data_IF_418258802339
#
_entry.id   IF_418258802339
#
_cell.length_a   1.000
_cell.length_b   1.000
_cell.length_c   1.000
_cell.angle_alpha   90.00
_cell.angle_beta   90.00
_cell.angle_gamma   90.00
#
_symmetry.space_group_name_H-M   'P 1'
#
loop_
_entity.id
_entity.type
_entity.pdbx_description
1 polymer ?
#
# COMPACT_ATOMS: atom_id res chain seq x y z
N UNK A 1 -14.53 -78.70 -14.62
CA UNK A 1 -13.17 -79.13 -13.40
C UNK A 1 -12.11 -79.18 -14.69
N UNK A 2 -12.18 -80.15 -16.38
CA UNK A 2 -10.93 -79.59 -17.09
C UNK A 2 -11.00 -78.56 -17.73
N UNK A 3 -11.62 -77.68 -17.97
CA UNK A 3 -11.60 -76.31 -18.77
C UNK A 3 -10.75 -75.47 -17.57
N UNK A 4 -11.09 -75.42 -16.51
CA UNK A 4 -10.07 -74.80 -15.49
C UNK A 4 -8.80 -74.64 -14.94
N UNK A 5 -8.33 -76.41 -15.08
CA UNK A 5 -7.46 -76.98 -14.82
C UNK A 5 -6.18 -76.61 -16.44
N UNK A 6 -6.60 -76.89 -17.48
CA UNK A 6 -6.37 -76.13 -19.29
C UNK A 6 -5.94 -75.05 -19.05
N UNK A 7 -6.76 -74.06 -18.32
CA UNK A 7 -6.81 -72.57 -18.01
C UNK A 7 -6.02 -72.16 -17.67
N UNK A 8 -5.56 -72.79 -15.91
CA UNK A 8 -4.56 -72.61 -15.06
C UNK A 8 -3.17 -72.94 -15.84
N UNK A 9 -3.28 -74.16 -16.27
CA UNK A 9 -1.67 -74.27 -17.36
C UNK A 9 -1.33 -73.34 -18.20
N UNK A 10 -2.33 -73.04 -18.69
CA UNK A 10 -2.14 -72.36 -19.97
C UNK A 10 -1.47 -70.93 -19.56
N UNK A 11 -1.85 -70.50 -18.04
CA UNK A 11 -1.80 -69.43 -17.35
C UNK A 11 0.20 -69.03 -16.99
N UNK A 12 0.45 -70.54 -16.31
CA UNK A 12 1.51 -71.14 -15.74
C UNK A 12 2.64 -70.87 -17.01
N UNK A 13 2.03 -71.40 -17.56
CA UNK A 13 3.12 -71.03 -18.84
C UNK A 13 3.47 -70.10 -19.84
N UNK A 14 2.09 -69.38 -19.78
CA UNK A 14 2.70 -67.59 -20.04
C UNK A 14 2.98 -66.82 -19.26
N UNK A 15 3.19 -67.04 -18.08
CA UNK A 15 3.30 -66.09 -17.07
C UNK A 15 4.61 -65.94 -17.36
N UNK A 16 5.64 -66.50 -17.56
CA UNK A 16 7.06 -65.62 -17.50
C UNK A 16 7.54 -64.84 -18.96
N UNK A 17 6.80 -65.21 -19.73
CA UNK A 17 6.46 -64.32 -21.30
C UNK A 17 5.62 -63.09 -20.85
N UNK A 18 4.69 -62.97 -19.74
CA UNK A 18 3.87 -61.87 -19.23
C UNK A 18 5.51 -60.90 -18.45
N UNK A 19 5.69 -61.77 -17.60
CA UNK A 19 6.91 -61.30 -16.84
C UNK A 19 8.23 -60.49 -18.15
N UNK A 20 8.50 -61.07 -18.61
CA UNK A 20 9.92 -60.28 -19.98
C UNK A 20 9.05 -59.45 -20.71
N UNK A 21 7.70 -59.53 -21.21
CA UNK A 21 7.05 -58.52 -21.70
C UNK A 21 6.68 -57.20 -20.51
N UNK A 22 6.31 -57.09 -19.45
CA UNK A 22 6.54 -56.22 -18.69
C UNK A 22 8.01 -55.46 -18.22
N UNK A 23 8.93 -56.05 -18.36
CA UNK A 23 10.24 -55.59 -18.82
C UNK A 23 10.31 -54.51 -19.53
N UNK A 24 10.07 -54.92 -20.64
CA UNK A 24 10.22 -54.52 -22.03
C UNK A 24 9.09 -53.15 -22.24
N UNK A 25 8.29 -53.47 -21.77
CA UNK A 25 7.13 -52.04 -21.38
C UNK A 25 7.96 -51.25 -20.23
N UNK A 26 8.63 -51.77 -19.73
CA UNK A 26 8.83 -50.92 -18.25
C UNK A 26 10.32 -50.04 -18.99
N UNK A 27 11.18 -50.69 -19.97
CA UNK A 27 12.30 -50.01 -20.89
C UNK A 27 11.85 -49.25 -21.93
N UNK A 28 10.44 -49.74 -22.37
CA UNK A 28 10.23 -48.59 -22.84
C UNK A 28 9.85 -47.53 -22.90
N UNK A 29 8.90 -47.22 -21.37
CA UNK A 29 8.66 -46.02 -20.54
C UNK A 29 9.82 -45.73 -20.50
N UNK A 30 10.53 -46.01 -20.09
CA UNK A 30 11.81 -45.39 -19.87
C UNK A 30 12.64 -44.48 -20.61
N UNK A 31 12.35 -45.13 -22.07
CA UNK A 31 13.66 -44.54 -23.26
C UNK A 31 12.63 -43.39 -23.50
N UNK A 32 10.71 -43.24 -23.34
CA UNK A 32 10.13 -42.01 -23.98
C UNK A 32 10.20 -41.13 -22.85
N UNK A 33 10.37 -41.27 -21.66
CA UNK A 33 10.80 -40.25 -20.54
C UNK A 33 12.04 -39.84 -21.10
N UNK A 34 13.14 -40.67 -21.09
CA UNK A 34 14.73 -39.54 -21.54
C UNK A 34 14.74 -38.84 -22.65
N UNK A 35 14.00 -39.95 -23.92
CA UNK A 35 13.67 -38.44 -25.11
C UNK A 35 12.10 -37.96 -24.72
N UNK A 36 11.87 -37.59 -24.11
CA UNK A 36 10.84 -36.27 -23.93
C UNK A 36 11.48 -35.44 -22.92
N UNK A 37 12.38 -35.68 -21.93
CA UNK A 37 13.61 -34.60 -21.00
C UNK A 37 14.60 -33.89 -21.98
N UNK A 38 14.88 -34.86 -23.43
CA UNK A 38 16.19 -34.26 -24.32
C UNK A 38 15.14 -33.64 -24.70
N UNK A 39 13.74 -33.78 -25.34
CA UNK A 39 12.96 -33.15 -26.17
C UNK A 39 12.92 -31.31 -25.75
N UNK A 40 12.47 -31.44 -24.68
CA UNK A 40 12.51 -30.16 -23.34
C UNK A 40 13.55 -29.92 -23.54
N UNK A 41 14.97 -30.08 -23.39
CA UNK A 41 16.17 -29.45 -23.44
C UNK A 41 16.43 -28.88 -24.54
N UNK A 42 16.17 -29.74 -25.65
CA UNK A 42 16.34 -29.32 -26.94
C UNK A 42 15.53 -27.75 -27.39
N UNK A 43 14.18 -27.70 -27.12
CA UNK A 43 13.35 -26.70 -26.93
C UNK A 43 14.00 -25.38 -26.20
N UNK A 44 14.56 -25.57 -25.17
CA UNK A 44 14.88 -24.32 -24.13
C UNK A 44 16.19 -23.57 -24.57
N UNK A 45 17.16 -24.70 -25.68
CA UNK A 45 18.15 -24.55 -26.35
C UNK A 45 17.80 -23.37 -27.35
N UNK A 46 17.30 -24.10 -28.18
CA UNK A 46 16.68 -23.59 -29.74
C UNK A 46 15.80 -22.09 -28.97
N UNK A 47 15.33 -21.99 -28.00
CA UNK A 47 14.90 -20.81 -27.72
C UNK A 47 15.83 -19.54 -27.09
N UNK A 48 17.09 -20.02 -26.28
CA UNK A 48 18.27 -19.58 -25.83
C UNK A 48 18.65 -18.77 -27.18
N UNK A 49 18.61 -19.79 -28.45
CA UNK A 49 19.64 -19.62 -29.51
C UNK A 49 18.89 -18.29 -30.29
N UNK A 50 17.39 -18.37 -30.47
CA UNK A 50 16.52 -17.25 -30.73
C UNK A 50 16.92 -15.93 -30.27
N UNK A 51 16.78 -16.03 -28.96
CA UNK A 51 16.90 -14.68 -28.22
C UNK A 51 18.76 -14.11 -28.86
N UNK A 52 19.53 -14.83 -28.68
CA UNK A 52 20.76 -14.74 -28.90
C UNK A 52 20.79 -14.15 -30.23
N UNK A 53 20.43 -14.59 -31.02
CA UNK A 53 20.06 -13.95 -32.87
C UNK A 53 19.34 -12.81 -33.23
N UNK A 54 18.40 -12.85 -32.53
CA UNK A 54 17.45 -11.32 -32.18
C UNK A 54 17.71 -10.58 -31.55
N UNK A 55 19.21 -10.85 -30.75
CA UNK A 55 19.84 -9.93 -29.85
C UNK A 55 20.92 -9.34 -30.97
N UNK A 56 21.69 -9.75 -31.39
CA UNK A 56 22.48 -9.99 -32.81
C UNK A 56 22.63 -8.94 -33.74
N UNK A 57 20.89 -9.24 -34.18
CA UNK A 57 20.49 -8.45 -35.26
C UNK A 57 19.23 -7.32 -34.49
N UNK A 58 19.67 -6.76 -33.42
CA UNK A 58 19.45 -5.47 -32.43
C UNK A 58 17.47 -5.44 -32.72
N UNK A 59 16.99 -6.49 -33.06
CA UNK A 59 15.33 -6.52 -32.57
C UNK A 59 14.87 -7.39 -31.07
N UNK A 60 15.51 -6.10 -30.15
CA UNK A 60 14.74 -6.73 -28.94
C UNK A 60 13.96 -6.76 -28.48
N UNK A 61 12.68 -6.34 -29.77
CA UNK A 61 11.37 -6.76 -29.77
C UNK A 61 11.13 -8.19 -29.58
N UNK A 62 11.71 -8.84 -30.80
CA UNK A 62 11.17 -10.32 -30.90
C UNK A 62 12.25 -11.02 -29.39
N UNK A 63 13.13 -10.94 -29.30
CA UNK A 63 13.77 -11.40 -28.39
C UNK A 63 12.92 -11.20 -27.02
N UNK A 64 12.80 -10.36 -26.54
CA UNK A 64 11.65 -9.48 -25.18
C UNK A 64 10.09 -10.71 -25.26
N UNK A 65 9.94 -11.25 -26.69
CA UNK A 65 8.75 -11.77 -27.20
C UNK A 65 8.95 -13.48 -27.02
N UNK A 66 10.51 -13.95 -27.45
CA UNK A 66 10.76 -15.12 -27.16
C UNK A 66 11.39 -15.33 -25.97
N UNK A 67 11.42 -14.53 -24.54
CA UNK A 67 11.64 -14.67 -23.18
C UNK A 67 9.78 -15.15 -22.79
N UNK A 68 9.34 -13.95 -23.21
CA UNK A 68 8.26 -14.45 -22.94
C UNK A 68 7.88 -15.83 -22.84
N UNK A 69 7.94 -16.15 -24.21
CA UNK A 69 7.18 -18.47 -24.16
C UNK A 69 8.05 -18.68 -23.64
N UNK A 70 9.59 -18.80 -22.97
CA UNK A 70 10.48 -19.40 -22.25
C UNK A 70 9.93 -19.11 -21.02
N UNK A 71 9.63 -18.29 -20.26
CA UNK A 71 8.91 -17.90 -19.13
C UNK A 71 7.43 -18.38 -18.74
N UNK A 72 6.70 -18.70 -20.07
CA UNK A 72 5.58 -19.57 -20.12
C UNK A 72 5.76 -21.13 -20.14
N UNK A 73 7.05 -21.70 -20.85
CA UNK A 73 7.50 -23.05 -20.53
C UNK A 73 7.88 -23.01 -19.57
N UNK A 74 8.72 -22.66 -18.65
CA UNK A 74 8.85 -22.49 -17.13
C UNK A 74 7.99 -22.98 -16.28
N UNK A 75 6.60 -21.83 -16.42
CA UNK A 75 5.77 -22.01 -16.02
C UNK A 75 4.91 -23.66 -15.96
N UNK A 76 4.75 -23.55 -17.11
CA UNK A 76 3.96 -25.15 -17.99
C UNK A 76 4.62 -26.70 -17.13
N UNK A 77 6.29 -26.13 -17.07
CA UNK A 77 7.08 -27.22 -16.74
C UNK A 77 7.15 -27.74 -14.99
N UNK A 78 6.37 -26.03 -14.36
CA UNK A 78 6.33 -26.24 -12.92
C UNK A 78 5.79 -27.76 -12.12
N UNK A 79 5.26 -28.54 -12.40
CA UNK A 79 4.55 -29.49 -12.01
C UNK A 79 5.14 -31.29 -12.31
N UNK A 80 6.65 -30.78 -13.06
CA UNK A 80 7.39 -31.97 -13.39
C UNK A 80 8.00 -32.40 -12.40
N UNK A 81 8.30 -33.62 -11.93
CA UNK A 81 9.37 -34.26 -11.13
C UNK A 81 10.92 -34.00 -11.08
N UNK A 82 11.11 -33.29 -12.48
CA UNK A 82 12.22 -33.45 -12.72
C UNK A 82 13.40 -32.08 -12.47
N UNK A 83 13.49 -32.32 -11.27
CA UNK A 83 14.57 -31.29 -10.82
C UNK A 83 15.73 -30.39 -11.20
N UNK A 84 16.30 -31.10 -12.20
CA UNK A 84 17.23 -30.25 -13.09
C UNK A 84 17.11 -30.06 -14.18
N UNK A 85 16.18 -30.16 -15.00
CA UNK A 85 14.89 -29.42 -16.14
C UNK A 85 14.51 -28.22 -15.57
N UNK A 86 13.54 -27.99 -14.49
CA UNK A 86 13.16 -26.70 -13.25
C UNK A 86 14.21 -26.04 -13.29
N UNK A 87 15.28 -26.26 -12.44
CA UNK A 87 16.30 -25.66 -12.46
C UNK A 87 17.07 -25.13 -14.02
N UNK A 88 17.43 -25.52 -14.74
CA UNK A 88 17.96 -25.30 -16.19
C UNK A 88 16.92 -24.04 -16.30
N UNK A 89 15.68 -24.43 -16.84
CA UNK A 89 15.24 -23.26 -17.39
C UNK A 89 15.04 -22.62 -16.70
N UNK A 90 14.64 -22.31 -15.48
CA UNK A 90 14.33 -21.07 -14.52
C UNK A 90 16.28 -20.98 -14.25
N UNK A 91 17.06 -20.90 -14.31
CA UNK A 91 18.46 -20.26 -14.79
C UNK A 91 18.65 -20.14 -15.88
N UNK A 92 18.00 -20.56 -17.10
CA UNK A 92 18.20 -19.87 -18.68
C UNK A 92 17.33 -18.45 -18.80
N UNK A 93 16.00 -18.64 -17.93
CA UNK A 93 15.22 -17.53 -18.18
C UNK A 93 15.81 -16.26 -16.89
N UNK A 94 16.53 -16.74 -16.09
CA UNK A 94 17.43 -15.38 -15.33
C UNK A 94 18.18 -15.03 -16.01
N UNK A 95 19.00 -15.81 -16.70
CA UNK A 95 20.40 -15.34 -17.73
C UNK A 95 19.69 -14.26 -18.74
N UNK A 96 18.57 -14.65 -19.39
CA UNK A 96 18.30 -14.28 -20.79
C UNK A 96 17.76 -12.67 -19.77
N UNK A 97 16.76 -12.54 -18.91
CA UNK A 97 16.38 -12.00 -18.60
C UNK A 97 17.05 -10.18 -17.63
N UNK A 98 18.04 -11.00 -17.37
CA UNK A 98 18.77 -10.52 -16.65
C UNK A 98 19.63 -9.42 -18.10
N UNK A 99 19.86 -10.13 -18.93
CA UNK A 99 20.76 -9.24 -20.44
C UNK A 99 19.86 -8.63 -20.68
N UNK A 100 18.56 -9.27 -21.15
CA UNK A 100 17.80 -7.91 -21.85
C UNK A 100 17.47 -6.84 -20.70
N UNK A 101 17.28 -6.84 -19.04
CA UNK A 101 16.56 -5.79 -18.64
C UNK A 101 16.98 -5.00 -17.99
N UNK A 102 18.96 -5.37 -18.17
CA UNK A 102 20.16 -4.53 -18.31
C UNK A 102 20.00 -3.60 -19.58
N UNK A 103 19.98 -3.95 -20.45
CA UNK A 103 20.03 -3.53 -21.76
C UNK A 103 19.05 -1.90 -21.97
N UNK A 104 17.36 -2.80 -22.04
CA UNK A 104 16.22 -2.35 -21.63
C UNK A 104 16.57 -0.75 -20.85
N UNK A 105 16.86 -1.28 -19.55
CA UNK A 105 16.77 -0.21 -18.29
C UNK A 105 17.54 1.00 -19.24
N UNK A 106 18.83 0.68 -19.19
CA UNK A 106 20.04 1.76 -19.62
C UNK A 106 19.40 2.36 -20.90
N UNK A 107 19.04 2.16 -21.83
CA UNK A 107 17.58 2.80 -22.61
C UNK A 107 17.06 3.65 -22.49
N UNK A 108 15.86 3.02 -21.70
CA UNK A 108 14.46 3.53 -21.10
C UNK A 108 15.19 4.70 -20.26
N UNK A 109 16.45 4.77 -19.02
CA UNK A 109 16.99 5.59 -18.09
C UNK A 109 17.14 7.06 -18.70
N UNK A 110 18.04 6.51 -19.91
CA UNK A 110 18.29 7.49 -20.97
C UNK A 110 18.14 8.40 -21.49
N UNK A 111 16.43 7.81 -22.10
CA UNK A 111 14.84 8.42 -22.71
C UNK A 111 14.42 9.39 -21.18
N UNK A 112 14.38 8.71 -20.00
CA UNK A 112 13.80 9.36 -19.12
C UNK A 112 14.91 10.47 -19.06
N UNK A 113 15.67 10.26 -18.87
CA UNK A 113 16.69 11.98 -18.27
C UNK A 113 16.66 13.37 -19.26
N UNK A 114 16.34 12.53 -20.74
CA UNK A 114 16.21 13.26 -22.12
C UNK A 114 14.83 14.01 -21.95
N UNK A 115 13.80 13.21 -20.82
CA UNK A 115 12.88 14.28 -20.50
C UNK A 115 12.72 14.89 -19.23
N UNK A 116 13.69 14.87 -18.62
CA UNK A 116 13.95 15.71 -17.56
C UNK A 116 13.34 14.63 -15.83
N UNK A 117 13.14 13.74 -16.71
CA UNK A 117 12.14 12.74 -15.31
C UNK A 117 13.55 12.65 -13.96
N UNK A 118 13.27 12.11 -13.18
CA UNK A 118 11.72 12.65 -12.42
C UNK A 118 11.81 14.28 -12.60
N UNK A 119 10.58 14.47 -12.11
CA UNK A 119 10.01 15.82 -11.91
C UNK A 119 9.95 16.52 -10.79
N UNK A 120 11.09 17.16 -10.19
CA UNK A 120 11.66 17.88 -8.94
C UNK A 120 10.93 18.65 -8.33
N UNK A 121 10.45 20.07 -9.73
CA UNK A 121 10.13 21.04 -9.11
C UNK A 121 8.47 20.82 -9.81
N UNK A 122 7.85 22.28 -9.87
CA UNK A 122 6.45 22.59 -10.34
C UNK A 122 6.81 22.28 -11.59
N UNK A 123 5.56 22.18 -12.48
CA UNK A 123 5.73 22.40 -13.60
C UNK A 123 6.20 23.57 -14.48
N UNK A 124 5.49 24.29 -13.96
CA UNK A 124 6.12 26.02 -14.55
C UNK A 124 8.10 26.57 -14.01
N UNK A 125 8.42 25.59 -13.36
CA UNK A 125 9.79 26.15 -13.22
C UNK A 125 10.31 25.34 -14.13
N UNK A 126 10.39 24.09 -14.76
CA UNK A 126 11.09 23.10 -15.71
C UNK A 126 10.77 24.16 -16.99
N UNK A 127 11.74 24.98 -17.67
CA UNK A 127 11.87 25.47 -18.85
C UNK A 127 12.10 24.28 -19.99
N UNK A 128 11.28 24.37 -20.79
CA UNK A 128 11.88 23.59 -21.91
C UNK A 128 13.33 23.77 -22.64
N UNK A 129 14.08 23.14 -21.68
CA UNK A 129 15.61 22.88 -21.97
C UNK A 129 15.48 21.70 -22.86
N UNK A 130 14.57 21.72 -24.01
CA UNK A 130 15.22 20.68 -24.99
C UNK A 130 16.30 20.97 -25.51
N UNK A 131 17.48 20.29 -25.59
CA UNK A 131 18.56 20.20 -26.31
C UNK A 131 18.11 20.43 -27.43
N UNK A 132 18.51 21.67 -28.51
CA UNK A 132 18.19 21.63 -29.89
C UNK A 132 17.90 20.90 -30.99
N UNK A 133 17.99 19.95 -30.72
CA UNK A 133 18.73 18.45 -31.54
C UNK A 133 17.50 17.04 -31.24
N UNK A 134 16.62 17.42 -29.85
CA UNK A 134 15.79 16.17 -29.53
C UNK A 134 14.33 16.74 -30.43
N UNK A 135 14.15 15.93 -31.40
CA UNK A 135 12.78 15.84 -32.16
C UNK A 135 11.24 14.87 -31.44
N UNK A 136 10.96 16.29 -30.58
CA UNK A 136 9.83 15.45 -29.17
C UNK A 136 8.96 14.13 -29.66
N UNK A 137 8.56 14.06 -30.67
CA UNK A 137 7.44 13.16 -31.43
C UNK A 137 8.45 11.77 -31.21
N UNK A 138 9.50 11.33 -31.82
CA UNK A 138 10.50 10.36 -31.64
C UNK A 138 10.58 10.13 -29.96
N UNK A 139 11.07 10.76 -29.37
CA UNK A 139 11.57 10.62 -27.88
C UNK A 139 10.21 10.14 -27.29
N UNK A 140 8.81 10.60 -27.71
CA UNK A 140 7.92 9.85 -26.98
C UNK A 140 7.70 8.45 -27.68
N UNK A 141 8.08 8.22 -28.81
CA UNK A 141 7.66 6.77 -29.50
C UNK A 141 8.60 6.40 -29.27
N UNK A 142 9.87 6.48 -28.44
CA UNK A 142 10.70 5.40 -27.78
C UNK A 142 10.64 5.48 -27.27
N UNK A 143 10.09 6.19 -25.94
CA UNK A 143 9.29 5.72 -25.09
C UNK A 143 8.19 4.79 -24.73
N UNK A 144 7.49 4.94 -25.53
CA UNK A 144 6.56 4.31 -25.75
C UNK A 144 6.96 2.45 -26.11
N UNK A 145 7.71 2.58 -26.90
CA UNK A 145 8.05 1.68 -27.40
C UNK A 145 8.84 0.82 -26.30
N UNK A 146 9.71 0.95 -25.57
CA UNK A 146 10.81 0.87 -24.45
C UNK A 146 9.77 0.31 -23.24
N UNK A 147 8.85 1.46 -22.92
CA UNK A 147 8.17 1.07 -22.03
C UNK A 147 7.18 -0.54 -22.10
N UNK A 148 6.55 -0.96 -23.52
CA UNK A 148 5.78 -2.11 -24.39
C UNK A 148 6.99 -3.06 -23.48
N UNK A 149 8.25 -2.97 -24.31
CA UNK A 149 9.31 -4.13 -24.07
C UNK A 149 9.37 -4.49 -22.43
N UNK A 150 9.50 -3.06 -22.17
CA UNK A 150 9.54 -3.67 -20.40
C UNK A 150 8.83 -4.16 -20.00
N UNK A 151 7.81 -4.27 -20.09
CA UNK A 151 6.13 -4.86 -19.93
C UNK A 151 6.19 -6.40 -20.10
N UNK A 152 6.76 -6.35 -21.54
CA UNK A 152 7.11 -7.72 -21.78
C UNK A 152 7.75 -8.71 -20.79
N UNK A 153 8.19 -7.92 -20.19
CA UNK A 153 9.63 -8.70 -18.96
C UNK A 153 9.11 -9.05 -17.92
N UNK A 154 7.86 -8.64 -18.23
CA UNK A 154 6.93 -8.42 -16.78
C UNK A 154 6.90 -9.84 -16.08
N UNK A 155 6.27 -11.12 -16.90
CA UNK A 155 6.37 -12.28 -16.90
C UNK A 155 7.34 -12.86 -15.78
N UNK A 156 8.67 -12.55 -16.49
CA UNK A 156 9.97 -13.28 -16.33
C UNK A 156 10.65 -12.52 -14.90
N UNK A 157 10.33 -11.48 -14.72
CA UNK A 157 10.26 -10.40 -13.75
C UNK A 157 9.79 -11.02 -12.47
N UNK A 158 8.08 -11.27 -12.54
CA UNK A 158 7.52 -12.16 -11.00
C UNK A 158 8.20 -13.54 -10.99
N UNK A 159 8.33 -14.18 -12.12
CA UNK A 159 9.11 -15.33 -11.81
C UNK A 159 10.54 -15.17 -10.62
N UNK A 160 11.16 -14.46 -11.17
CA UNK A 160 12.68 -14.25 -10.66
C UNK A 160 12.86 -13.21 -9.23
N UNK A 161 11.83 -12.07 -9.43
CA UNK A 161 12.31 -11.19 -8.15
C UNK A 161 11.53 -11.54 -6.80
N UNK A 162 11.67 -12.03 -5.87
CA UNK A 162 11.38 -12.12 -4.81
C UNK A 162 10.85 -10.46 -4.34
N UNK A 163 9.50 -10.07 -3.85
CA UNK A 163 8.94 -9.21 -3.91
C UNK A 163 8.91 -8.56 -2.29
N UNK A 164 9.88 -7.69 -1.91
CA UNK A 164 10.42 -6.76 -0.38
C UNK A 164 8.63 -6.68 -0.07
N UNK A 165 8.43 -7.39 1.25
CA UNK A 165 7.83 -6.92 1.60
C UNK A 165 7.74 -6.18 2.94
N UNK A 166 7.24 -5.58 3.59
CA UNK A 166 6.99 -4.80 4.82
C UNK A 166 6.79 -6.13 5.82
N UNK A 167 6.69 -6.38 7.06
CA UNK A 167 6.71 -7.17 7.99
C UNK A 167 5.48 -7.54 8.29
N UNK A 168 5.37 -8.95 7.89
CA UNK A 168 3.85 -9.59 8.51
C UNK A 168 3.15 -9.12 9.41
N UNK A 169 3.43 -8.34 10.77
CA UNK A 169 2.66 -7.69 11.54
C UNK A 169 2.06 -6.17 11.57
N UNK A 170 2.29 -5.68 10.22
CA UNK A 170 1.31 -4.48 9.74
C UNK A 170 0.40 -5.16 9.17
N UNK A 171 0.06 -6.16 8.77
CA UNK A 171 -1.52 -6.45 8.37
C UNK A 171 -2.08 -5.71 6.46
N UNK A 172 -0.59 -5.34 5.77
CA UNK A 172 -1.26 -4.33 4.66
C UNK A 172 -1.76 -5.27 3.67
N UNK A 173 -2.95 -4.78 3.17
CA UNK A 173 -3.83 -4.89 2.50
C UNK A 173 -2.84 -5.89 0.88
N UNK A 174 -3.15 -6.87 0.78
CA UNK A 174 -2.73 -7.70 -0.78
C UNK A 174 -2.19 -6.56 -2.00
N UNK A 175 -1.08 -6.41 -2.15
CA UNK A 175 -1.01 -5.22 -3.79
C UNK A 175 -0.06 -6.10 -4.58
N UNK A 176 -0.35 -6.01 -6.06
CA UNK A 176 0.19 -6.38 -6.87
C UNK A 176 1.49 -6.01 -7.18
N UNK A 177 2.51 -6.39 -7.46
CA UNK A 177 3.54 -5.52 -8.01
C UNK A 177 3.28 -4.91 -8.47
N UNK A 178 4.21 -3.66 -7.98
CA UNK A 178 4.43 -2.52 -9.91
C UNK A 178 5.22 -3.27 -10.51
N UNK A 179 4.56 -2.75 -12.10
CA UNK A 179 4.59 -3.10 -13.23
C UNK A 179 6.41 -2.71 -13.64
N UNK A 180 7.56 -3.46 -14.26
CA UNK A 180 8.76 -3.62 -13.95
C UNK A 180 8.97 -1.70 -14.99
N UNK A 181 8.49 -1.03 -16.01
CA UNK A 181 8.78 -0.05 -16.46
C UNK A 181 8.45 1.24 -15.15
N UNK A 182 7.67 1.03 -14.53
CA UNK A 182 6.71 2.06 -13.01
C UNK A 182 7.86 2.14 -12.06
N UNK A 183 8.27 0.65 -12.18
CA UNK A 183 9.80 0.32 -11.17
C UNK A 183 10.93 1.50 -11.30
N UNK A 184 11.11 0.94 -12.71
CA UNK A 184 12.47 2.28 -12.66
C UNK A 184 12.16 3.28 -13.06
N UNK A 185 10.90 3.51 -13.49
CA UNK A 185 10.60 5.27 -13.57
C UNK A 185 10.90 5.64 -11.87
N UNK A 186 10.11 4.40 -10.91
CA UNK A 186 10.48 4.98 -9.31
C UNK A 186 12.27 5.15 -8.56
N UNK A 187 13.07 4.39 -9.58
CA UNK A 187 14.64 4.51 -8.90
C UNK A 187 14.76 5.68 -8.41
N UNK A 188 15.05 6.99 -9.53
CA UNK A 188 15.63 8.10 -9.03
C UNK A 188 15.03 8.48 -7.78
N UNK A 189 13.57 8.92 -8.19
CA UNK A 189 12.96 8.98 -6.49
C UNK A 189 13.24 8.32 -4.83
N UNK A 190 13.72 7.05 -5.17
CA UNK A 190 13.76 6.09 -4.28
C UNK A 190 14.74 6.40 -3.51
N UNK A 191 16.10 6.53 -4.93
CA UNK A 191 17.73 6.83 -4.28
C UNK A 191 17.20 8.13 -3.66
N UNK A 192 16.74 9.29 -4.75
CA UNK A 192 16.87 10.96 -3.65
C UNK A 192 16.07 11.01 -2.40
N UNK A 193 15.05 9.81 -2.11
CA UNK A 193 14.24 9.71 -0.42
C UNK A 193 15.25 9.07 0.48
N UNK A 194 16.31 8.09 -0.34
CA UNK A 194 16.94 7.33 0.98
C UNK A 194 18.19 8.10 1.33
N UNK A 195 18.85 8.82 0.17
CA UNK A 195 19.49 10.42 0.29
C UNK A 195 19.36 11.02 1.57
N UNK A 196 18.18 11.60 1.27
CA UNK A 196 17.52 12.86 2.20
C UNK A 196 17.27 12.54 3.52
N UNK A 197 16.69 11.40 3.66
CA UNK A 197 15.39 10.86 4.88
C UNK A 197 16.24 9.09 5.66
N UNK A 198 17.05 9.37 5.21
CA UNK A 198 18.11 8.10 5.71
C UNK A 198 19.77 8.76 6.28
N UNK A 199 20.17 7.36 7.02
CA UNK A 199 21.46 7.72 7.48
C UNK A 199 21.57 9.19 8.40
N UNK A 200 22.58 9.65 8.28
CA UNK A 200 23.38 10.77 9.12
C UNK A 200 23.09 12.23 8.96
N UNK A 201 22.05 12.22 7.51
CA UNK A 201 22.14 14.07 7.01
C UNK A 201 21.05 14.98 7.75
N UNK A 202 21.33 16.28 7.75
CA UNK A 202 20.75 16.57 8.48
C UNK A 202 19.48 17.04 7.97
N UNK A 203 19.10 16.65 6.78
CA UNK A 203 17.29 16.40 6.30
C UNK A 203 16.54 15.17 6.90
N UNK A 204 17.33 14.33 7.58
CA UNK A 204 16.53 12.97 8.31
C UNK A 204 16.71 13.77 9.68
N UNK A 205 15.56 14.19 9.92
CA UNK A 205 15.38 15.01 11.44
C UNK A 205 14.07 14.07 11.63
N UNK A 206 14.01 13.05 12.75
CA UNK A 206 13.19 12.21 13.51
C UNK A 206 11.99 13.63 13.56
N UNK A 207 12.12 14.38 14.22
CA UNK A 207 11.29 15.26 15.19
C UNK A 207 10.35 16.23 13.93
N UNK A 208 10.61 15.82 12.81
CA UNK A 208 10.04 16.97 11.40
C UNK A 208 9.67 15.74 10.44
N UNK A 209 8.67 14.51 10.84
CA UNK A 209 8.41 13.79 9.79
C UNK A 209 7.17 14.73 8.52
N UNK A 210 7.15 15.41 8.93
CA UNK A 210 6.35 16.46 7.34
C UNK A 210 7.29 16.96 6.23
N UNK A 211 8.40 16.94 6.68
CA UNK A 211 9.71 16.70 5.19
C UNK A 211 9.62 15.98 4.29
N UNK A 212 9.55 14.20 4.77
CA UNK A 212 9.25 13.26 4.18
C UNK A 212 8.05 13.26 3.28
N UNK A 213 7.20 13.72 4.44
CA UNK A 213 5.52 13.38 3.51
C UNK A 213 5.10 14.14 2.62
N UNK A 214 5.70 15.18 3.11
CA UNK A 214 5.11 16.39 1.92
C UNK A 214 5.62 16.17 0.91
N UNK A 215 7.31 15.87 0.88
CA UNK A 215 8.25 15.64 -0.46
C UNK A 215 7.56 14.65 -1.42
N UNK A 216 6.68 13.44 -0.62
CA UNK A 216 6.46 12.52 -1.25
C UNK A 216 4.62 13.07 -1.87
N UNK A 217 4.00 13.70 -1.03
CA UNK A 217 3.16 14.38 -2.23
C UNK A 217 3.17 14.97 -3.16
N UNK A 218 4.38 15.87 -2.74
CA UNK A 218 4.89 16.74 -3.98
C UNK A 218 4.89 16.03 -5.42
N UNK A 219 5.94 14.78 -5.04
CA UNK A 219 6.38 13.98 -6.06
C UNK A 219 5.25 13.31 -7.19
N UNK A 220 4.13 12.89 -5.91
CA UNK A 220 2.77 12.32 -6.59
C UNK A 220 2.19 13.07 -7.77
N UNK A 221 1.51 14.44 -6.78
CA UNK A 221 1.82 15.47 -7.83
C UNK A 221 2.01 15.86 -9.28
N UNK A 222 3.21 15.81 -8.48
CA UNK A 222 4.49 16.52 -9.92
C UNK A 222 4.23 15.72 -11.36
N UNK A 223 4.12 14.83 -10.89
CA UNK A 223 4.28 13.40 -11.93
C UNK A 223 3.14 13.29 -12.35
N UNK A 224 1.64 13.54 -12.05
CA UNK A 224 0.11 13.03 -12.50
C UNK A 224 -0.27 12.89 -13.81
N UNK A 225 0.20 14.26 -14.31
CA UNK A 225 0.18 14.72 -15.66
C UNK A 225 0.36 14.16 -16.58
N UNK A 226 1.68 13.73 -16.37
CA UNK A 226 2.44 12.55 -17.55
C UNK A 226 2.55 11.67 -17.48
N UNK A 227 1.67 10.54 -15.97
CA UNK A 227 1.63 9.79 -16.05
C UNK A 227 0.25 9.38 -16.54
N UNK A 228 -0.54 10.08 -16.73
CA UNK A 228 -2.10 10.28 -17.05
C UNK A 228 -2.35 10.80 -18.61
N UNK A 229 -1.43 11.23 -19.01
CA UNK A 229 -1.27 11.86 -20.54
C UNK A 229 -0.42 11.19 -21.63
N UNK A 230 0.75 10.48 -21.11
CA UNK A 230 1.86 9.48 -21.61
C UNK A 230 1.89 8.05 -21.32
N UNK A 231 2.10 7.75 -20.19
CA UNK A 231 2.05 6.78 -19.89
C UNK A 231 0.70 5.60 -19.63
N UNK A 232 -0.53 6.06 -19.11
CA UNK A 232 -1.38 5.59 -19.14
C UNK A 232 -1.94 4.91 -20.80
N UNK A 233 -2.18 6.00 -21.71
CA UNK A 233 -2.75 5.28 -22.83
C UNK A 233 -1.32 4.16 -23.61
N UNK A 234 -0.40 4.12 -23.13
CA UNK A 234 0.66 2.95 -23.03
C UNK A 234 -0.14 1.78 -22.93
N UNK A 235 -0.52 1.86 -21.49
CA UNK A 235 -0.90 0.93 -20.31
C UNK A 235 -2.03 0.34 -21.30
N UNK A 236 -3.06 1.06 -21.41
CA UNK A 236 -4.32 0.61 -22.10
C UNK A 236 -4.18 -0.26 -22.91
N UNK A 237 -3.11 -0.01 -24.31
CA UNK A 237 -2.99 -0.84 -25.24
C UNK A 237 -2.58 -2.21 -24.74
N UNK A 238 -1.84 -2.22 -23.26
CA UNK A 238 -0.90 -3.77 -23.01
C UNK A 238 -1.79 -4.66 -21.52
N UNK A 239 -2.31 -4.01 -21.01
CA UNK A 239 -2.93 -3.99 -19.44
C UNK A 239 -3.64 -3.16 -19.44
N UNK A 240 -4.78 -2.69 -19.76
CA UNK A 240 -5.85 -2.21 -19.24
C UNK A 240 -6.63 -1.94 -17.69
N UNK A 241 -5.78 -3.24 -17.01
CA UNK A 241 -6.15 -3.35 -16.23
C UNK A 241 -5.44 -2.26 -15.20
N UNK A 242 -4.21 -1.52 -15.36
CA UNK A 242 -3.10 -1.15 -14.17
C UNK A 242 -3.40 0.31 -14.90
N UNK A 243 -3.74 1.50 -13.53
CA UNK A 243 -3.40 2.67 -13.37
C UNK A 243 -2.10 3.22 -13.17
N UNK A 244 -1.62 4.02 -14.04
CA UNK A 244 0.00 4.27 -13.82
C UNK A 244 0.11 5.07 -12.72
N UNK A 245 -1.09 6.10 -12.22
CA UNK A 245 -0.84 6.44 -11.35
C UNK A 245 -0.75 5.95 -10.08
N UNK A 246 -1.73 5.44 -10.11
CA UNK A 246 -2.17 4.36 -8.62
C UNK A 246 -0.69 3.22 -8.38
N UNK A 247 0.14 3.16 -9.32
CA UNK A 247 1.21 2.24 -9.34
C UNK A 247 2.33 3.31 -8.85
N UNK A 248 2.19 4.31 -9.55
CA UNK A 248 3.46 4.89 -8.96
C UNK A 248 3.58 5.63 -7.88
N UNK A 249 2.04 5.91 -7.48
CA UNK A 249 1.67 6.61 -6.14
C UNK A 249 1.81 5.64 -4.99
N UNK A 250 1.78 4.01 -5.37
CA UNK A 250 2.14 2.96 -4.65
C UNK A 250 3.48 2.93 -4.23
N UNK A 251 3.59 3.03 -5.23
CA UNK A 251 5.71 2.94 -5.06
C UNK A 251 6.22 4.07 -3.98
N UNK A 252 5.78 5.35 -3.90
CA UNK A 252 6.43 6.27 -3.14
C UNK A 252 6.23 6.00 -1.52
N UNK A 253 4.46 5.82 -1.99
CA UNK A 253 3.73 5.44 -0.28
C UNK A 253 4.55 4.44 0.41
N UNK A 254 4.89 3.15 -0.58
CA UNK A 254 5.53 2.18 0.53
C UNK A 254 7.30 2.91 1.36
N UNK A 255 8.03 3.77 0.43
CA UNK A 255 8.68 4.43 1.10
C UNK A 255 8.84 5.51 2.25
N UNK A 256 7.60 6.18 2.36
CA UNK A 256 6.79 6.17 3.74
C UNK A 256 6.24 5.41 4.57
N UNK A 257 5.87 3.93 4.39
CA UNK A 257 5.56 2.93 5.01
C UNK A 257 6.72 2.48 5.53
N UNK A 258 8.06 1.99 4.89
CA UNK A 258 9.02 1.99 5.02
C UNK A 258 9.95 2.76 6.36
N UNK A 259 9.76 3.87 5.81
CA UNK A 259 10.40 5.32 6.68
C UNK A 259 9.71 5.48 8.26
N UNK A 260 8.39 5.17 8.35
CA UNK A 260 7.61 4.88 9.54
C UNK A 260 7.82 3.60 10.11
N UNK A 261 7.93 2.68 9.48
CA UNK A 261 8.21 1.44 10.33
C UNK A 261 9.54 1.43 11.14
N UNK A 262 10.27 2.46 10.65
CA UNK A 262 12.16 2.51 11.47
C UNK A 262 11.60 3.95 12.15
N UNK A 263 10.99 4.60 12.38
CA UNK A 263 10.83 5.75 12.91
C UNK A 263 10.02 5.72 14.12
N UNK A 264 8.68 5.58 14.03
CA UNK A 264 8.26 5.03 15.55
C UNK A 264 8.66 4.47 16.48
N UNK A 265 9.43 3.43 16.29
CA UNK A 265 9.47 2.26 17.58
C UNK A 265 10.78 3.93 18.55
N UNK A 266 11.12 4.64 17.47
CA UNK A 266 12.03 5.19 18.43
C UNK A 266 11.71 6.27 19.37
N UNK A 267 9.96 6.79 18.79
CA UNK A 267 9.53 7.91 18.90
C UNK A 267 8.47 7.87 20.41
N UNK A 268 8.62 6.29 20.73
CA UNK A 268 7.36 5.85 21.31
C UNK A 268 7.82 6.06 23.38
N UNK A 269 8.71 6.83 23.30
CA UNK A 269 9.01 7.40 24.81
C UNK A 269 8.87 8.65 25.07
N UNK A 270 8.41 9.94 23.87
CA UNK A 270 8.19 11.33 23.76
C UNK A 270 6.75 10.85 23.45
N UNK A 271 5.79 11.75 24.16
CA UNK A 271 4.35 12.34 23.89
C UNK A 271 3.97 12.82 22.77
N UNK A 272 4.84 13.88 23.13
CA UNK A 272 4.94 15.28 21.83
C UNK A 272 5.13 14.79 20.55
N UNK A 273 6.86 14.64 20.51
CA UNK A 273 7.17 13.50 19.20
C UNK A 273 6.03 12.73 18.58
N UNK A 274 5.67 11.98 19.43
CA UNK A 274 4.60 10.61 18.73
C UNK A 274 3.58 11.72 18.16
N UNK A 275 2.71 12.01 19.00
CA UNK A 275 1.49 13.20 19.00
C UNK A 275 2.04 13.76 17.85
N UNK A 276 2.90 15.03 17.85
CA UNK A 276 3.15 15.41 16.10
C UNK A 276 3.66 14.47 15.15
N UNK A 277 4.49 13.55 15.05
CA UNK A 277 3.93 12.77 14.41
C UNK A 277 2.70 11.84 13.61
N UNK A 278 1.67 11.30 14.67
CA UNK A 278 0.34 10.99 14.23
C UNK A 278 -0.19 12.33 13.67
N UNK A 279 0.12 13.43 14.34
CA UNK A 279 -0.54 14.10 13.25
C UNK A 279 -0.12 14.68 11.68
N UNK A 280 0.56 14.45 11.88
CA UNK A 280 1.67 14.33 10.21
C UNK A 280 1.29 13.82 9.53
N UNK A 281 0.87 12.12 9.81
CA UNK A 281 0.24 11.21 9.41
C UNK A 281 -0.92 11.42 8.70
N UNK A 282 -2.15 12.18 9.75
CA UNK A 282 -3.48 12.01 9.61
C UNK A 282 -3.22 13.29 8.37
N UNK A 283 -2.33 14.29 8.15
CA UNK A 283 -2.75 15.00 7.18
C UNK A 283 -1.97 14.68 5.77
N UNK A 284 -0.75 13.96 5.70
CA UNK A 284 -0.72 13.19 4.73
C UNK A 284 -1.71 12.22 4.17
N UNK A 285 -2.48 11.24 4.89
CA UNK A 285 -3.54 10.70 4.30
C UNK A 285 -4.56 11.52 3.81
N UNK A 286 -5.28 12.45 4.57
CA UNK A 286 -6.39 13.34 3.81
C UNK A 286 -5.79 13.93 2.89
N UNK A 287 -4.56 14.57 2.29
CA UNK A 287 -4.27 14.99 1.39
C UNK A 287 -3.73 13.35 0.13
N UNK A 288 -3.75 12.62 0.73
CA UNK A 288 -3.13 11.47 -0.33
C UNK A 288 -4.38 11.01 -0.81
N UNK A 289 -5.63 10.97 0.52
CA UNK A 289 -7.19 10.86 -0.70
C UNK A 289 -7.51 11.39 -0.98
N UNK A 290 -7.88 12.09 -0.78
CA UNK A 290 -8.36 13.85 -1.05
C UNK A 290 -8.00 14.56 -1.89
N UNK A 291 -7.07 14.85 -2.18
CA UNK A 291 -6.28 15.47 -3.33
C UNK A 291 -5.89 14.60 -4.72
N UNK A 292 -4.79 13.74 -3.87
CA UNK A 292 -4.37 12.42 -5.34
C UNK A 292 -4.87 11.44 -5.52
N UNK A 293 -6.00 11.20 -5.02
CA UNK A 293 -7.40 10.27 -5.21
C UNK A 293 -6.84 8.65 -4.96
N UNK A 294 -5.61 8.38 -3.86
CA UNK A 294 -5.26 7.21 -3.48
C UNK A 294 -6.44 6.38 -3.20
N UNK A 295 -6.70 4.79 -3.59
CA UNK A 295 -8.18 4.45 -2.90
C UNK A 295 -7.49 3.68 -1.25
N UNK A 296 -8.75 4.01 -0.56
CA UNK A 296 -8.36 2.90 0.90
C UNK A 296 -7.92 1.55 0.67
N UNK A 297 -8.02 1.23 -0.58
CA UNK A 297 -8.13 -0.29 -0.51
C UNK A 297 -6.59 -1.12 -0.29
N UNK A 298 -5.37 0.20 -0.58
CA UNK A 298 -4.22 0.07 -0.83
C UNK A 298 -3.49 0.39 0.38
N UNK A 299 -2.55 -0.27 0.18
CA UNK A 299 -1.08 -0.02 1.89
C UNK A 299 -1.26 1.60 1.83
N UNK A 300 -1.28 1.71 3.54
CA UNK A 300 -1.36 3.05 3.79
C UNK A 300 -1.08 3.26 5.30
N UNK A 301 -0.39 4.54 5.49
CA UNK A 301 0.00 4.41 7.04
C UNK A 301 -0.29 4.52 8.13
N UNK A 302 -1.93 3.98 7.71
CA UNK A 302 -2.91 4.03 9.40
C UNK A 302 -2.20 2.62 9.66
N UNK A 303 -2.29 1.86 8.56
CA UNK A 303 -1.86 0.16 8.83
C UNK A 303 -0.50 0.23 9.55
N UNK A 304 0.16 1.15 9.42
CA UNK A 304 1.69 1.03 10.35
C UNK A 304 1.11 1.45 11.95
N UNK A 305 0.55 2.68 12.20
CA UNK A 305 -0.23 3.10 13.21
C UNK A 305 -1.20 1.81 14.16
N UNK A 306 -1.25 1.05 13.58
CA UNK A 306 -2.92 -0.06 13.76
C UNK A 306 -1.59 -1.21 14.17
N UNK A 307 -0.96 -1.14 14.12
CA UNK A 307 0.18 -2.08 14.72
C UNK A 307 0.21 -1.96 16.04
N UNK A 308 -0.80 -3.39 17.19
CA UNK A 308 -0.59 -2.84 18.79
C UNK A 308 0.36 -2.00 19.27
N UNK A 309 1.72 -2.39 19.62
CA UNK A 309 2.70 -1.65 20.15
C UNK A 309 1.97 0.04 20.10
N UNK A 310 2.01 0.13 18.13
CA UNK A 310 2.31 1.72 18.26
C UNK A 310 0.55 2.32 18.50
N UNK A 311 -0.09 1.35 18.35
CA UNK A 311 -1.89 1.66 18.51
C UNK A 311 -2.03 1.87 20.13
N UNK A 312 -1.63 0.93 20.72
CA UNK A 312 -2.07 1.31 22.40
C UNK A 312 -1.11 2.77 22.97
N UNK A 313 -0.25 2.39 22.31
CA UNK A 313 0.89 3.79 22.51
C UNK A 313 0.04 5.49 22.23
N UNK A 314 -0.87 5.19 20.97
CA UNK A 314 -1.36 6.34 20.69
C UNK A 314 -2.79 6.69 21.52
N UNK A 315 -3.39 5.79 21.86
CA UNK A 315 -4.29 5.41 22.76
C UNK A 315 -4.22 6.48 23.94
N UNK A 316 -2.66 5.49 24.09
CA UNK A 316 -2.75 6.46 26.12
C UNK A 316 -2.22 7.42 25.36
N UNK A 317 -1.65 8.31 24.75
CA UNK A 317 -1.42 9.41 24.47
C UNK A 317 -1.99 10.00 24.30
N UNK A 318 -3.33 9.68 23.35
CA UNK A 318 -4.80 10.68 23.20
C UNK A 318 -5.12 10.74 24.43
N UNK A 319 -5.31 9.62 25.09
CA UNK A 319 -6.45 9.73 26.15
C UNK A 319 -5.51 10.77 27.01
N UNK A 320 -4.51 10.98 27.54
CA UNK A 320 -4.11 12.13 28.12
C UNK A 320 -4.14 13.56 28.04
N UNK A 321 -4.09 13.68 26.67
CA UNK A 321 -4.19 14.93 26.32
C UNK A 321 -5.83 15.50 26.06
N UNK A 322 -6.57 14.39 25.88
CA UNK A 322 -7.93 14.54 26.41
C UNK A 322 -8.51 14.83 27.75
N UNK A 323 -7.76 14.45 28.84
CA UNK A 323 -8.26 14.66 30.39
C UNK A 323 -7.53 16.01 30.54
N UNK A 324 -6.18 16.39 29.94
CA UNK A 324 -5.48 17.35 29.98
C UNK A 324 -6.65 18.44 29.48
N UNK A 325 -7.08 18.31 28.33
CA UNK A 325 -7.59 19.49 27.90
C UNK A 325 -8.91 19.66 28.36
N UNK A 326 -9.72 18.43 28.90
CA UNK A 326 -10.86 18.86 29.46
C UNK A 326 -10.43 19.42 31.08
N UNK A 327 -9.44 19.28 31.84
CA UNK A 327 -8.95 20.00 32.95
C UNK A 327 -8.78 21.37 32.69
N UNK A 328 -8.17 22.23 31.43
CA UNK A 328 -8.12 23.14 31.17
C UNK A 328 -9.38 23.58 31.09
N UNK A 329 -10.48 23.17 29.95
CA UNK A 329 -11.64 23.42 29.97
C UNK A 329 -12.45 23.75 31.29
N UNK A 330 -12.47 23.13 32.18
CA UNK A 330 -13.10 22.88 32.92
C UNK A 330 -12.96 24.21 34.38
N UNK A 331 -11.28 24.58 34.01
CA UNK A 331 -10.72 25.62 34.97
C UNK A 331 -10.99 27.03 34.32
N UNK A 332 -11.79 26.95 33.07
CA UNK A 332 -11.80 28.30 32.31
C UNK A 332 -12.84 29.16 32.99
N UNK A 333 -12.47 30.46 33.15
CA UNK A 333 -13.55 31.25 33.53
C UNK A 333 -14.93 31.60 32.79
N UNK A 334 -14.44 31.30 31.90
CA UNK A 334 -15.72 31.47 30.68
C UNK A 334 -16.27 29.68 30.58
N UNK A 335 -15.62 28.58 31.21
CA UNK A 335 -16.41 27.79 30.93
C UNK A 335 -17.91 27.44 31.12
N UNK A 336 -18.63 27.84 32.51
CA UNK A 336 -19.92 27.83 32.54
C UNK A 336 -20.66 29.10 31.90
N UNK A 337 -19.95 29.61 31.05
CA UNK A 337 -21.32 30.94 30.09
C UNK A 337 -21.43 30.78 28.82
N UNK A 338 -22.15 30.68 28.63
CA UNK A 338 -23.09 30.79 26.95
C UNK A 338 -21.82 31.30 25.89
N UNK A 339 -21.78 31.14 25.09
CA UNK A 339 -20.62 32.04 24.41
C UNK A 339 -21.89 32.72 23.49
N UNK A 340 -22.92 32.62 23.01
CA UNK A 340 -23.99 33.15 22.69
C UNK A 340 -25.07 33.73 23.33
N UNK A 341 -24.75 34.14 24.34
CA UNK A 341 -25.37 34.53 25.16
C UNK A 341 -26.15 36.29 25.17
N UNK A 342 -25.82 36.46 24.35
CA UNK A 342 -26.28 38.34 23.27
C UNK A 342 -27.11 37.94 22.17
N UNK A 343 -27.46 36.94 22.09
CA UNK A 343 -28.20 36.21 20.73
C UNK A 343 -29.23 35.02 21.13
N UNK A 344 -30.44 35.50 21.28
CA UNK A 344 -31.16 34.50 21.70
C UNK A 344 -31.98 33.75 20.77
N UNK A 345 -31.36 33.77 19.70
CA UNK A 345 -32.35 32.84 18.66
C UNK A 345 -31.73 31.99 17.84
N UNK A 346 -30.06 31.70 18.58
CA UNK A 346 -28.98 31.17 18.17
C UNK A 346 -28.99 29.70 19.29
N UNK A 347 -29.22 30.06 20.47
CA UNK A 347 -29.19 28.97 21.48
C UNK A 347 -29.20 28.64 22.06
N UNK A 348 -30.81 27.65 21.83
CA UNK A 348 -32.16 27.33 22.60
C UNK A 348 -31.92 26.90 24.13
N UNK A 349 -30.74 26.12 23.80
CA UNK A 349 -30.35 25.32 24.73
C UNK A 349 -29.07 26.00 26.51
N UNK A 350 -28.85 27.21 25.49
CA UNK A 350 -27.84 27.79 26.47
C UNK A 350 -26.83 27.08 26.75
N UNK A 351 -26.15 26.47 25.77
CA UNK A 351 -25.10 25.36 26.64
C UNK A 351 -23.65 26.23 26.40
N UNK A 352 -23.13 25.74 28.23
CA UNK A 352 -21.95 26.53 27.99
C UNK A 352 -20.50 26.27 27.41
N UNK A 353 -19.72 27.05 27.38
CA UNK A 353 -18.24 26.86 26.66
C UNK A 353 -17.85 25.50 26.94
N UNK A 354 -18.18 25.09 27.79
CA UNK A 354 -17.29 23.71 28.49
C UNK A 354 -18.31 22.62 27.66
N UNK A 355 -19.02 22.45 27.74
CA UNK A 355 -20.05 21.63 26.85
C UNK A 355 -19.64 21.29 25.21
N UNK A 356 -19.94 22.53 24.27
CA UNK A 356 -19.40 22.59 23.38
C UNK A 356 -17.61 22.07 23.30
N UNK A 357 -17.34 22.87 23.61
CA UNK A 357 -15.46 22.40 23.74
C UNK A 357 -15.48 20.98 23.95
N UNK A 358 -16.15 20.29 25.05
CA UNK A 358 -15.92 18.89 24.77
C UNK A 358 -16.88 18.01 23.70
N UNK A 359 -17.83 18.52 23.25
CA UNK A 359 -18.23 17.92 22.03
C UNK A 359 -17.08 17.97 20.85
N UNK A 360 -16.86 19.08 20.73
CA UNK A 360 -15.64 19.49 19.37
C UNK A 360 -14.31 19.04 19.77
N UNK A 361 -13.52 18.10 20.99
CA UNK A 361 -12.82 17.30 21.60
C UNK A 361 -13.68 15.96 21.01
N UNK A 362 -14.47 15.32 20.99
CA UNK A 362 -14.88 14.47 20.83
C UNK A 362 -14.81 14.14 19.46
N UNK A 363 -15.32 15.33 18.60
CA UNK A 363 -15.86 14.86 16.89
C UNK A 363 -14.31 15.28 16.97
N UNK A 364 -13.15 15.46 17.09
CA UNK A 364 -11.79 15.49 16.93
C UNK A 364 -11.42 14.36 16.94
N UNK A 365 -11.37 13.69 17.82
CA UNK A 365 -10.91 12.37 18.14
C UNK A 365 -11.72 11.55 17.21
N UNK A 366 -12.97 11.50 17.05
CA UNK A 366 -13.83 11.01 15.43
C UNK A 366 -12.85 11.16 14.55
N UNK A 367 -12.26 12.38 14.06
CA UNK A 367 -11.63 12.48 13.10
C UNK A 367 -10.43 11.74 12.60
N UNK A 368 -9.53 11.60 13.89
CA UNK A 368 -8.72 10.72 13.98
C UNK A 368 -8.41 9.31 13.53
N UNK A 369 -9.65 8.75 14.17
CA UNK A 369 -9.88 7.29 14.37
C UNK A 369 -10.48 6.84 12.81
N UNK A 370 -11.40 7.29 12.37
CA UNK A 370 -12.45 7.19 11.52
C UNK A 370 -11.68 6.38 10.13
N UNK A 371 -10.24 6.55 10.00
CA UNK A 371 -9.48 6.31 9.14
C UNK A 371 -8.68 5.11 9.35
N UNK A 372 -8.85 4.58 10.44
CA UNK A 372 -8.47 3.06 10.84
C UNK A 372 -8.89 2.18 9.98
N UNK A 373 -7.92 0.88 9.70
CA UNK A 373 -8.13 0.23 8.33
C UNK A 373 -9.31 -1.31 9.07
N UNK A 374 -9.19 -1.09 10.14
CA UNK A 374 -10.15 -2.66 11.01
C UNK A 374 -10.69 -1.63 12.24
N UNK A 375 -12.55 -2.37 12.06
CA UNK A 375 -13.21 -1.77 12.88
C UNK A 375 -13.27 -1.98 14.26
N UNK A 376 -12.04 -3.11 14.60
CA UNK A 376 -11.73 -3.51 15.79
C UNK A 376 -10.87 -2.20 16.34
N UNK A 377 -9.91 -1.54 15.77
CA UNK A 377 -9.71 -0.53 15.92
C UNK A 377 -10.23 0.56 16.22
N UNK A 378 -11.13 1.04 15.15
CA UNK A 378 -12.52 1.93 15.54
C UNK A 378 -12.92 1.78 17.17
N UNK A 379 -13.16 0.56 17.08
CA UNK A 379 -14.05 0.38 18.54
C UNK A 379 -13.23 0.75 19.89
N UNK A 380 -11.83 0.07 20.15
CA UNK A 380 -11.08 0.51 20.87
C UNK A 380 -11.23 2.28 21.14
N UNK A 381 -11.05 3.14 19.91
CA UNK A 381 -11.28 4.66 20.14
C UNK A 381 -12.09 4.41 20.21
N UNK A 382 -13.55 4.22 20.03
CA UNK A 382 -14.94 4.48 20.53
C UNK A 382 -15.24 4.23 21.92
N UNK A 383 -14.14 3.41 22.36
CA UNK A 383 -14.44 2.92 24.07
C UNK A 383 -13.50 4.14 24.90
N UNK A 384 -12.69 4.60 24.38
CA UNK A 384 -11.74 5.73 25.00
C UNK A 384 -12.49 7.15 24.85
N UNK A 385 -13.79 7.46 23.43
CA UNK A 385 -14.70 8.52 23.51
C UNK A 385 -15.84 8.15 25.08
N UNK A 386 -16.40 7.37 25.18
CA UNK A 386 -16.59 6.80 26.09
C UNK A 386 -16.39 6.99 27.39
N UNK A 387 -15.32 6.31 27.56
CA UNK A 387 -14.57 6.93 29.03
C UNK A 387 -14.63 8.32 29.43
N UNK A 388 -13.93 9.13 27.88
CA UNK A 388 -14.07 10.34 28.06
C UNK A 388 -15.01 11.33 28.82
N UNK A 389 -16.54 10.66 28.26
CA UNK A 389 -18.08 10.99 28.29
C UNK A 389 -18.38 10.63 30.47
N UNK A 390 -17.66 9.40 30.53
CA UNK A 390 -18.13 9.11 31.89
C UNK A 390 -17.11 9.84 32.59
N UNK A 391 -15.99 10.36 32.26
CA UNK A 391 -15.24 11.00 33.29
C UNK A 391 -15.46 12.40 33.09
N UNK A 392 -16.22 13.20 31.92
CA UNK A 392 -16.85 14.43 31.98
C UNK A 392 -18.22 14.66 32.80
N UNK A 393 -18.65 13.43 32.59
CA UNK A 393 -19.81 13.44 33.70
C UNK A 393 -19.66 12.88 35.30
N UNK A 394 -18.88 12.73 35.73
CA UNK A 394 -18.36 12.47 36.79
C UNK A 394 -17.77 13.78 37.46
N UNK A 395 -16.89 14.55 36.48
CA UNK A 395 -16.46 15.78 36.73
C UNK A 395 -17.71 17.18 37.17
N UNK A 396 -18.77 17.00 36.01
CA UNK A 396 -19.55 17.70 36.32
C UNK A 396 -20.34 17.57 37.37
N UNK A 397 -20.79 16.06 38.18
CA UNK A 397 -21.98 15.62 38.90
C UNK A 397 -20.65 16.34 40.49
N UNK A 398 -19.71 16.41 40.34
CA UNK A 398 -18.66 16.87 41.25
C UNK A 398 -18.73 18.49 41.25
N UNK A 399 -18.35 19.29 40.58
CA UNK A 399 -19.00 20.42 40.62
C UNK A 399 -20.26 20.74 41.11
N UNK A 400 -21.35 20.24 40.68
CA UNK A 400 -22.80 20.12 40.88
C UNK A 400 -22.91 20.19 42.46
N UNK A 401 -22.14 18.83 42.95
CA UNK A 401 -22.40 18.48 44.58
C UNK A 401 -21.68 19.98 45.17
N UNK A 402 -20.74 20.35 44.57
CA UNK A 402 -20.16 22.18 45.65
C UNK A 402 -21.17 23.12 45.32
N UNK A 403 -22.04 23.14 44.17
CA UNK A 403 -23.27 24.39 44.05
C UNK A 403 -24.35 24.17 44.58
N UNK A 404 -24.45 22.74 45.03
CA UNK A 404 -26.16 22.19 45.98
C UNK A 404 -26.50 22.82 46.83
N UNK A 405 -25.49 23.87 48.07
CA UNK A 405 -25.98 25.05 48.65
C UNK A 405 -27.01 25.80 48.15
N UNK A 406 -27.16 26.45 47.50
CA UNK A 406 -27.51 27.13 46.18
C UNK A 406 -28.09 26.66 45.23
N UNK A 407 -29.58 26.01 45.50
CA UNK A 407 -30.44 25.30 44.40
C UNK A 407 -30.95 26.54 43.36
N UNK A 408 -30.85 26.69 42.00
CA UNK A 408 -30.94 26.94 41.00
C UNK A 408 -29.49 28.70 40.91
N UNK A 409 -28.62 28.30 41.39
CA UNK A 409 -27.40 28.86 41.19
C UNK A 409 -27.09 29.24 39.42
N UNK A 410 -26.24 30.95 39.11
CA UNK A 410 -26.08 30.82 37.70
C UNK A 410 -25.17 29.32 37.09
N UNK A 411 -23.99 28.78 38.15
CA UNK A 411 -23.29 27.44 37.89
C UNK A 411 -24.31 26.38 37.65
N UNK A 412 -25.17 26.29 38.66
CA UNK A 412 -26.19 25.12 39.04
C UNK A 412 -26.50 25.08 37.30
N UNK A 413 -27.43 25.75 36.85
CA UNK A 413 -28.62 26.18 35.75
C UNK A 413 -27.19 25.52 34.54
N UNK A 414 -26.28 25.90 34.34
CA UNK A 414 -25.19 25.95 33.59
C UNK A 414 -25.16 24.68 33.38
N UNK A 415 -24.66 24.15 34.24
CA UNK A 415 -24.23 22.39 34.66
C UNK A 415 -25.50 21.59 33.75
N UNK A 416 -27.00 21.93 34.06
CA UNK A 416 -28.25 21.13 33.68
C UNK A 416 -28.10 21.36 32.54
N UNK A 417 -28.22 22.79 31.74
CA UNK A 417 -27.85 22.76 30.18
C UNK A 417 -26.99 21.73 29.59
N UNK A 418 -25.33 22.09 29.82
CA UNK A 418 -24.21 21.33 29.40
C UNK A 418 -24.69 19.56 29.37
N UNK A 419 -25.81 19.40 30.65
CA UNK A 419 -25.74 17.65 30.57
C UNK A 419 -27.28 17.62 29.04
N UNK A 420 -28.54 18.53 29.14
CA UNK A 420 -28.96 18.50 28.42
C UNK A 420 -28.51 18.61 26.68
N UNK A 421 -27.45 19.59 26.69
CA UNK A 421 -26.82 19.87 25.12
C UNK A 421 -26.32 18.33 24.91
N UNK A 422 -25.27 17.66 25.58
CA UNK A 422 -24.48 16.81 25.15
C UNK A 422 -25.35 15.45 25.00
N UNK A 423 -26.57 15.24 26.04
CA UNK A 423 -27.35 14.17 25.46
C UNK A 423 -28.09 14.14 24.50
N UNK A 424 -28.73 15.55 24.07
CA UNK A 424 -28.92 15.89 22.69
C UNK A 424 -28.12 15.96 21.55
N UNK A 425 -27.33 16.10 21.09
CA UNK A 425 -25.69 15.62 20.67
C UNK A 425 -25.30 14.53 20.16
N UNK A 426 -25.89 13.47 21.48
CA UNK A 426 -25.04 12.29 21.61
C UNK A 426 -26.29 11.42 21.39
N UNK A 427 -27.49 11.87 21.25
CA UNK A 427 -28.58 11.27 20.49
C UNK A 427 -28.94 11.39 18.86
N UNK A 428 -28.46 12.88 18.42
CA UNK A 428 -28.30 12.90 17.53
C UNK A 428 -27.67 12.35 16.35
N UNK A 429 -26.43 12.08 17.41
CA UNK A 429 -25.41 11.23 16.62
C UNK A 429 -25.74 9.48 16.58
N UNK A 430 -26.20 9.29 17.62
CA UNK A 430 -26.87 7.36 17.79
C UNK A 430 -27.53 7.80 16.28
N UNK A 431 -28.91 8.34 16.04
CA UNK A 431 -29.39 7.96 15.14
C UNK A 431 -28.90 8.40 13.45
N UNK A 432 -27.78 9.10 13.79
CA UNK A 432 -26.64 9.41 12.42
C UNK A 432 -26.06 8.52 12.22
N UNK A 433 -25.36 7.79 12.99
CA UNK A 433 -24.55 6.79 12.85
C UNK A 433 -25.70 5.30 12.35
N UNK A 434 -26.63 4.99 12.52
CA UNK A 434 -28.15 3.94 12.26
C UNK A 434 -28.15 4.65 10.79
N UNK A 435 -28.00 5.60 10.27
CA UNK A 435 -28.61 6.41 8.86
C UNK A 435 -26.93 5.63 7.95
N UNK A 436 -25.45 5.99 8.81
CA UNK A 436 -24.52 6.05 7.80
C UNK A 436 -23.59 4.45 7.82
N UNK A 437 -24.24 3.47 9.27
CA UNK A 437 -23.65 2.32 8.88
C UNK A 437 -24.56 1.55 7.90
N UNK A 438 -25.71 2.13 7.45
CA UNK A 438 -26.22 1.45 6.49
C UNK A 438 -25.97 1.78 5.19
N UNK A 439 -25.24 2.73 5.31
CA UNK A 439 -24.50 3.09 3.96
C UNK A 439 -23.01 2.75 3.15
N UNK A 440 -22.23 2.11 4.57
CA UNK A 440 -21.04 1.96 4.23
C UNK A 440 -20.73 0.06 3.10
N UNK A 441 -22.25 -0.47 2.92
CA UNK A 441 -22.55 -2.01 2.90
C UNK A 441 -23.35 -1.79 1.19
N UNK A 442 -22.57 -0.76 0.11
CA UNK A 442 -23.04 -1.19 -1.06
C UNK A 442 -22.05 -0.81 -2.34
#
# INVERSE_FOLDING_TARGET
MILSKSICSHLITAQPWLEELSVLIAQIEETERHLSYLKWISQIEELSDNIQQHLMTSNVSEAASTLVSMAELDIKLQDSSCTHLLSFIRSTVKFWHKILKNKLTSDYEEVLKQLHWPFIGPPQSQAPALSPSANPPELYNNLELLFTQLLKLQTSDELITQQKQLPEKYSLPPSPPICLPIQIMLVPLQKRFKYHFSGNRQTNVINKPEWYLTQVLMWIGNHTKFLDERIQPVLDKVRPSLDARLEFSRGLVILVLEKLAADIPRLLYDDNLFCHLVDEILLFEKELHGVHGYPSNQPSCMYILSEETYFQRWLTVERKFALEKMDSMLSSEAAWTSQYKNISDVDEMKAPDCAETFMTLLLVITDRYKALPTASRKLQFLDLQKDLVDDFRIRLTQVMKEETRTPLSFRYCAILNAVNYIAAVLADWADNVVSHAFSIDC
#
